data_IF_707008528459
#
_entry.id   IF_707008528459
#
_cell.length_a   1.000
_cell.length_b   1.000
_cell.length_c   1.000
_cell.angle_alpha   90.00
_cell.angle_beta   90.00
_cell.angle_gamma   90.00
#
_symmetry.space_group_name_H-M   'P 1'
#
loop_
_entity.id
_entity.type
_entity.pdbx_description
1 polymer ?
#
# COMPACT_ATOMS: atom_id res chain seq x y z
N UNK A 1 -39.97 -5.74 -8.04
CA UNK A 1 -39.18 -4.78 -8.96
C UNK A 1 -39.12 -3.25 -7.55
N UNK A 2 -38.09 -2.57 -7.33
CA UNK A 2 -38.36 -1.31 -6.93
C UNK A 2 -38.03 -0.70 -8.23
N UNK A 3 -39.35 0.63 -8.13
CA UNK A 3 -39.18 1.77 -8.67
C UNK A 3 -38.25 2.43 -8.34
N UNK A 4 -36.83 2.54 -8.96
CA UNK A 4 -35.86 3.29 -8.88
C UNK A 4 -36.48 4.91 -9.49
N UNK A 5 -36.55 5.97 -8.73
CA UNK A 5 -36.66 7.42 -9.04
C UNK A 5 -36.00 7.24 -10.17
N UNK A 6 -36.70 8.25 -11.26
CA UNK A 6 -36.36 8.46 -12.50
C UNK A 6 -35.24 9.90 -12.18
N UNK A 7 -34.01 9.86 -12.39
CA UNK A 7 -33.68 11.06 -12.41
C UNK A 7 -34.01 11.75 -14.11
N UNK A 8 -33.75 13.56 -13.51
CA UNK A 8 -34.02 13.63 -14.96
C UNK A 8 -32.86 13.12 -15.49
N UNK A 9 -32.90 13.69 -17.25
CA UNK A 9 -31.70 12.76 -18.07
C UNK A 9 -31.02 13.86 -17.85
N UNK A 10 -30.48 15.25 -18.44
CA UNK A 10 -30.28 15.90 -18.19
C UNK A 10 -28.74 15.95 -16.56
N UNK A 11 -29.79 15.63 -16.03
CA UNK A 11 -29.11 15.30 -14.30
C UNK A 11 -27.56 14.19 -14.48
N UNK A 12 -28.63 13.07 -15.46
CA UNK A 12 -27.62 11.92 -15.39
C UNK A 12 -26.71 12.26 -16.52
N UNK A 13 -26.87 12.92 -17.29
CA UNK A 13 -25.55 12.84 -18.21
C UNK A 13 -24.34 14.08 -17.87
N UNK A 14 -24.73 14.65 -17.24
CA UNK A 14 -23.68 15.87 -16.48
C UNK A 14 -23.14 15.27 -15.34
N UNK A 15 -23.93 14.07 -14.86
CA UNK A 15 -22.92 13.38 -13.54
C UNK A 15 -21.95 12.35 -14.47
N UNK A 16 -22.30 11.44 -15.77
CA UNK A 16 -21.83 10.87 -16.63
C UNK A 16 -20.65 11.40 -17.29
N UNK A 17 -21.04 12.73 -17.76
CA UNK A 17 -20.02 13.63 -18.34
C UNK A 17 -18.46 13.68 -17.18
N UNK A 18 -19.17 14.90 -16.12
CA UNK A 18 -17.90 14.38 -14.94
C UNK A 18 -17.33 13.36 -14.64
N UNK A 19 -18.11 12.22 -14.21
CA UNK A 19 -17.58 11.07 -14.22
C UNK A 19 -16.54 10.24 -15.52
N UNK A 20 -17.06 10.82 -16.86
CA UNK A 20 -16.13 10.63 -17.88
C UNK A 20 -14.93 11.09 -17.80
N UNK A 21 -15.09 12.31 -17.68
CA UNK A 21 -13.48 13.14 -17.68
C UNK A 21 -12.90 12.44 -16.55
N UNK A 22 -13.43 12.23 -15.11
CA UNK A 22 -12.11 11.78 -14.41
C UNK A 22 -11.88 10.54 -14.70
N UNK A 23 -12.35 9.55 -15.38
CA UNK A 23 -12.01 8.31 -15.37
C UNK A 23 -11.08 8.27 -16.83
N UNK A 24 -11.29 9.33 -17.52
CA UNK A 24 -9.72 9.51 -18.86
C UNK A 24 -8.88 9.89 -18.23
N UNK A 25 -9.10 11.29 -17.15
CA UNK A 25 -7.55 11.39 -16.65
C UNK A 25 -6.87 10.10 -15.89
N UNK A 26 -7.96 9.38 -15.06
CA UNK A 26 -7.18 8.58 -14.64
C UNK A 26 -6.26 7.15 -15.08
N UNK A 27 -6.79 6.73 -16.38
CA UNK A 27 -6.66 5.25 -17.30
C UNK A 27 -5.54 6.53 -18.28
N UNK A 28 -5.61 7.25 -19.18
CA UNK A 28 -5.12 7.78 -20.32
C UNK A 28 -3.52 8.01 -19.81
N UNK A 29 -3.09 7.92 -18.94
CA UNK A 29 -1.60 7.78 -19.32
C UNK A 29 -1.19 6.82 -18.40
N UNK A 30 -1.87 5.48 -18.03
CA UNK A 30 -1.47 4.35 -17.84
C UNK A 30 -1.39 3.17 -18.93
N UNK A 31 -2.73 3.65 -19.87
CA UNK A 31 -2.85 3.45 -21.65
C UNK A 31 -1.90 3.93 -22.22
N UNK A 32 -1.43 5.36 -22.00
CA UNK A 32 -0.74 5.39 -22.94
C UNK A 32 0.80 4.93 -22.41
N UNK A 33 1.47 4.95 -21.32
CA UNK A 33 2.14 4.45 -20.95
C UNK A 33 2.57 2.85 -21.64
N UNK A 34 1.95 1.99 -21.09
CA UNK A 34 1.34 0.43 -22.00
C UNK A 34 1.18 0.60 -23.22
N UNK A 35 1.02 1.57 -23.97
CA UNK A 35 1.18 1.72 -25.67
C UNK A 35 2.02 2.24 -26.29
N UNK A 36 3.32 2.88 -25.42
CA UNK A 36 5.01 2.81 -25.68
C UNK A 36 5.29 2.16 -25.77
N UNK A 37 5.10 0.90 -25.40
CA UNK A 37 6.11 -0.09 -24.43
C UNK A 37 5.44 -1.21 -25.86
N UNK A 38 7.33 -1.04 -26.57
CA UNK A 38 7.20 -2.68 -27.65
C UNK A 38 7.27 -3.95 -26.72
N UNK A 39 6.46 -4.93 -27.32
CA UNK A 39 6.73 -6.05 -27.29
C UNK A 39 8.22 -6.57 -27.10
N UNK A 40 9.08 -5.95 -27.81
CA UNK A 40 10.51 -6.52 -27.20
C UNK A 40 11.09 -6.15 -26.16
N UNK A 41 10.73 -4.72 -25.53
CA UNK A 41 10.70 -4.01 -24.59
C UNK A 41 10.31 -4.70 -23.61
N UNK A 42 9.28 -5.45 -23.57
CA UNK A 42 8.88 -6.25 -22.51
C UNK A 42 9.48 -7.99 -22.39
N UNK A 43 10.12 -8.15 -23.08
CA UNK A 43 10.42 -8.97 -23.58
C UNK A 43 12.42 -8.58 -22.72
N UNK A 44 12.86 -7.90 -22.81
CA UNK A 44 13.72 -7.14 -22.59
C UNK A 44 14.14 -6.85 -21.01
N UNK A 45 12.59 -6.48 -20.55
CA UNK A 45 12.60 -5.98 -19.08
C UNK A 45 12.69 -7.66 -18.11
N UNK A 46 12.06 -8.39 -18.74
CA UNK A 46 11.97 -9.83 -18.33
C UNK A 46 13.17 -10.56 -18.54
N UNK A 47 13.99 -10.29 -19.36
CA UNK A 47 14.88 -10.91 -19.53
C UNK A 47 16.51 -10.35 -18.89
N UNK A 48 16.14 -8.98 -18.15
CA UNK A 48 16.40 -8.11 -17.09
C UNK A 48 16.70 -9.27 -15.87
N UNK A 49 17.65 -9.60 -15.36
CA UNK A 49 17.79 -10.04 -14.27
C UNK A 49 17.76 -9.19 -12.97
N UNK A 50 18.32 -7.63 -12.94
CA UNK A 50 18.26 -6.68 -12.41
C UNK A 50 16.71 -6.21 -11.90
N UNK A 51 16.12 -6.24 -13.53
CA UNK A 51 14.74 -5.61 -13.46
C UNK A 51 13.48 -6.97 -12.38
N UNK A 52 14.15 -7.96 -12.84
CA UNK A 52 13.31 -8.99 -12.12
C UNK A 52 13.58 -9.30 -11.09
N UNK A 53 14.47 -9.07 -10.24
CA UNK A 53 15.21 -8.92 -8.85
C UNK A 53 14.35 -7.72 -8.54
N UNK A 54 14.55 -6.98 -8.59
CA UNK A 54 13.59 -5.21 -7.83
C UNK A 54 12.61 -5.14 -8.17
N UNK A 55 11.71 -5.89 -8.94
CA UNK A 55 10.38 -6.36 -8.86
C UNK A 55 9.72 -7.92 -8.05
N UNK A 56 10.78 -8.71 -7.86
CA UNK A 56 10.22 -10.02 -6.71
C UNK A 56 10.51 -9.04 -5.63
N UNK A 57 11.88 -8.68 -5.45
CA UNK A 57 12.00 -8.14 -4.02
C UNK A 57 10.99 -7.03 -3.80
N UNK A 58 10.10 -6.06 -4.70
CA UNK A 58 8.95 -5.53 -4.43
C UNK A 58 7.74 -5.96 -3.92
N UNK A 59 7.31 -6.77 -4.61
CA UNK A 59 6.24 -7.85 -4.47
C UNK A 59 6.36 -8.75 -2.90
N UNK A 60 7.82 -8.86 -2.19
CA UNK A 60 8.06 -9.40 -1.53
C UNK A 60 8.08 -8.85 -0.01
N UNK A 61 8.72 -7.32 -0.33
CA UNK A 61 8.75 -6.88 1.09
C UNK A 61 7.22 -6.03 1.06
N UNK A 62 6.31 -5.67 -0.36
CA UNK A 62 5.28 -5.01 0.13
C UNK A 62 4.14 -6.57 0.83
N UNK A 63 4.68 -7.68 0.75
CA UNK A 63 3.74 -8.54 1.22
C UNK A 63 3.79 -8.85 2.40
N UNK A 64 4.86 -8.72 3.03
CA UNK A 64 5.54 -8.87 4.50
C UNK A 64 5.50 -7.63 4.92
N UNK A 65 5.12 -6.33 4.47
CA UNK A 65 4.88 -4.94 4.90
C UNK A 65 3.61 -5.51 5.38
N UNK A 66 2.63 -5.89 4.40
CA UNK A 66 1.07 -5.97 4.59
C UNK A 66 0.67 -6.93 6.01
N UNK A 67 1.86 -8.00 5.93
CA UNK A 67 1.41 -8.83 7.33
C UNK A 67 1.73 -8.56 8.28
N UNK A 68 3.13 -7.34 7.74
CA UNK A 68 3.45 -6.70 9.41
C UNK A 68 2.03 -5.82 10.03
N UNK A 69 1.63 -5.14 8.67
CA UNK A 69 0.21 -4.02 8.93
C UNK A 69 -0.77 -4.86 9.96
N UNK A 70 -1.14 -5.83 9.03
CA UNK A 70 -2.35 -7.09 9.65
C UNK A 70 -2.11 -7.25 11.62
N UNK A 71 -0.62 -7.80 12.04
CA UNK A 71 -0.24 -8.76 13.11
C UNK A 71 -0.30 -7.34 13.54
N UNK A 72 0.22 -5.92 14.06
CA UNK A 72 0.04 -5.07 15.02
C UNK A 72 -1.03 -3.87 14.40
N UNK A 73 -1.50 -3.76 13.03
CA UNK A 73 -2.68 -3.05 12.76
C UNK A 73 -4.05 -3.53 13.07
N UNK A 74 -4.22 -4.58 13.49
CA UNK A 74 -5.81 -5.15 13.56
C UNK A 74 -5.94 -4.92 15.06
N UNK A 75 -5.17 -5.35 15.96
CA UNK A 75 -5.38 -5.23 17.58
C UNK A 75 -5.33 -3.58 17.60
N UNK A 76 -4.75 -2.51 16.86
CA UNK A 76 -4.54 -1.01 16.90
C UNK A 76 -6.04 -0.90 16.67
N UNK A 77 -6.50 -1.00 15.32
CA UNK A 77 -7.82 -0.57 15.00
C UNK A 77 -8.85 -1.26 15.30
N UNK A 78 -9.03 -2.29 15.72
CA UNK A 78 -9.60 -2.87 17.14
C UNK A 78 -9.62 -2.16 18.19
N UNK A 79 -8.80 -1.88 18.76
CA UNK A 79 -8.60 -0.29 19.90
C UNK A 79 -9.31 0.99 19.67
N UNK A 80 -9.07 1.14 18.58
CA UNK A 80 -9.18 2.40 18.23
C UNK A 80 -10.64 2.94 17.97
N UNK A 81 -11.24 1.70 17.32
CA UNK A 81 -12.58 1.48 17.03
C UNK A 81 -13.67 1.09 17.91
N UNK A 82 -13.19 0.50 19.12
CA UNK A 82 -14.17 0.26 20.32
C UNK A 82 -14.10 0.42 21.52
N UNK A 83 -12.71 1.38 21.76
CA UNK A 83 -12.21 1.55 23.36
C UNK A 83 -12.81 3.45 23.38
N UNK A 84 -12.96 4.31 24.51
CA UNK A 84 -12.97 5.40 24.23
C UNK A 84 -11.94 5.64 25.63
N UNK A 85 -10.52 6.35 25.30
CA UNK A 85 -9.41 6.23 26.31
C UNK A 85 -8.86 7.62 26.71
N UNK A 86 -8.42 7.86 27.54
CA UNK A 86 -7.48 9.35 27.08
C UNK A 86 -6.55 9.18 26.16
N UNK A 87 -5.96 10.13 25.61
CA UNK A 87 -4.83 10.44 24.43
C UNK A 87 -5.49 9.26 23.02
N UNK A 88 -6.85 8.65 22.61
CA UNK A 88 -7.30 7.85 21.95
C UNK A 88 -7.03 9.05 20.60
N UNK A 89 -7.80 10.37 20.76
CA UNK A 89 -7.60 10.96 19.50
C UNK A 89 -5.85 11.56 19.03
N UNK A 90 -5.24 11.54 20.11
CA UNK A 90 -4.08 12.08 19.75
C UNK A 90 -3.12 10.50 19.31
N UNK A 91 -3.41 9.28 19.42
CA UNK A 91 -2.70 8.45 18.79
C UNK A 91 -3.59 8.23 17.67
N UNK A 92 -5.04 8.21 17.36
CA UNK A 92 -5.68 8.49 16.12
C UNK A 92 -4.69 9.09 15.17
N UNK A 93 -4.68 10.94 15.36
CA UNK A 93 -3.54 11.95 14.36
C UNK A 93 -2.11 11.53 14.36
N UNK A 94 -1.70 10.63 15.16
CA UNK A 94 -0.22 10.45 14.61
C UNK A 94 -0.25 9.06 14.06
N UNK A 95 -1.05 7.91 13.63
CA UNK A 95 -1.18 7.39 12.70
C UNK A 95 -1.77 7.37 11.44
N UNK A 96 -1.86 8.95 11.52
CA UNK A 96 -2.00 9.17 10.27
C UNK A 96 -1.02 10.19 9.46
N UNK A 97 -0.01 10.83 10.09
CA UNK A 97 0.95 11.68 9.97
C UNK A 97 1.61 10.98 8.90
N UNK A 98 2.02 9.79 8.49
CA UNK A 98 2.47 9.61 7.69
C UNK A 98 1.94 9.73 6.07
N UNK A 99 0.32 9.82 6.41
CA UNK A 99 -0.39 9.79 4.85
C UNK A 99 -0.11 11.52 4.56
N UNK A 100 0.40 12.31 5.44
CA UNK A 100 0.47 13.92 5.24
C UNK A 100 1.87 14.43 5.19
N UNK A 101 3.09 13.79 5.31
CA UNK A 101 4.38 14.53 5.16
C UNK A 101 5.02 13.85 4.10
N UNK A 102 5.39 14.83 3.24
CA UNK A 102 6.10 14.18 1.93
C UNK A 102 7.09 13.07 2.23
N UNK A 103 6.88 12.13 1.56
CA UNK A 103 7.33 11.03 1.24
C UNK A 103 9.41 11.25 1.41
N UNK A 104 9.53 11.65 1.54
CA UNK A 104 10.81 12.13 1.33
C UNK A 104 11.30 12.65 2.62
N UNK A 105 10.39 13.65 3.41
CA UNK A 105 10.29 13.45 4.56
C UNK A 105 10.41 12.54 5.43
N UNK A 106 9.65 11.91 5.13
CA UNK A 106 9.11 10.12 6.13
C UNK A 106 10.32 9.68 6.12
N UNK A 107 11.20 9.62 5.17
CA UNK A 107 12.29 8.59 4.71
C UNK A 107 13.80 9.28 5.56
N UNK A 108 13.60 10.87 5.89
CA UNK A 108 14.65 11.44 6.50
C UNK A 108 14.30 10.88 7.98
N UNK A 109 12.61 11.66 9.02
CA UNK A 109 12.76 11.00 10.21
C UNK A 109 12.81 9.43 10.33
N UNK A 110 13.02 8.76 9.25
CA UNK A 110 13.01 7.65 9.71
C UNK A 110 14.71 7.41 10.08
N UNK A 111 15.53 7.77 9.56
CA UNK A 111 16.94 8.18 9.32
C UNK A 111 17.49 8.55 11.15
N UNK A 112 16.10 9.52 11.53
CA UNK A 112 16.79 10.31 12.71
C UNK A 112 16.82 9.49 13.81
N UNK A 113 15.82 7.86 13.51
CA UNK A 113 15.74 6.98 14.51
C UNK A 113 16.43 5.71 14.85
N UNK A 114 16.76 5.37 13.11
CA UNK A 114 16.87 3.94 12.67
C UNK A 114 18.01 3.95 12.03
N UNK A 115 18.73 5.29 11.40
CA UNK A 115 20.49 5.09 11.31
C UNK A 115 21.44 4.64 11.98
N UNK A 116 22.52 4.04 11.21
CA UNK A 116 23.35 3.26 11.99
C UNK A 116 24.01 4.14 13.37
N UNK A 117 24.03 5.29 13.11
CA UNK A 117 24.81 6.09 14.27
C UNK A 117 23.21 6.82 15.57
N UNK A 118 22.30 6.52 15.08
CA UNK A 118 21.10 7.01 15.71
C UNK A 118 20.51 6.11 17.04
N UNK A 119 19.89 6.83 17.61
CA UNK A 119 18.95 6.05 19.06
C UNK A 119 18.81 4.01 18.89
N UNK A 120 17.46 3.87 17.69
CA UNK A 120 17.65 3.01 18.14
C UNK A 120 18.49 2.01 16.80
N UNK A 121 18.76 2.65 15.78
CA UNK A 121 19.69 1.97 14.93
C UNK A 121 21.15 1.73 15.72
N UNK A 122 21.82 2.28 16.59
CA UNK A 122 22.81 1.92 17.20
C UNK A 122 22.74 0.61 17.72
N UNK A 123 21.63 0.79 18.78
CA UNK A 123 21.35 -0.39 19.82
C UNK A 123 21.36 -1.98 18.98
N UNK A 124 20.87 -1.12 17.31
CA UNK A 124 20.70 -2.89 16.75
C UNK A 124 21.86 -3.28 15.99
N UNK A 125 22.56 -1.87 15.63
CA UNK A 125 24.09 -2.08 15.15
C UNK A 125 25.03 -2.71 16.36
N UNK A 126 24.90 -3.06 17.12
CA UNK A 126 25.67 -3.45 18.28
C UNK A 126 25.82 -5.21 18.23
N UNK A 127 24.44 -5.45 17.61
CA UNK A 127 24.09 -7.00 17.67
C UNK A 127 24.36 -7.29 16.18
N UNK A 128 24.94 -6.41 15.14
CA UNK A 128 25.35 -6.42 13.59
C UNK A 128 23.98 -6.56 12.95
N UNK A 129 22.83 -6.11 13.46
CA UNK A 129 21.59 -5.67 12.76
C UNK A 129 21.67 -4.40 12.01
N UNK A 130 21.73 -4.62 10.91
CA UNK A 130 21.72 -3.12 10.19
C UNK A 130 20.38 -2.85 9.93
N UNK A 131 19.64 -1.56 10.73
CA UNK A 131 18.36 -0.93 10.16
C UNK A 131 18.30 -0.04 8.75
N UNK A 132 18.84 -0.11 7.93
CA UNK A 132 19.29 0.70 6.39
C UNK A 132 20.01 0.05 5.34
N UNK A 133 19.72 0.33 4.22
CA UNK A 133 19.87 0.07 2.87
C UNK A 133 20.43 -1.98 3.02
N UNK A 134 18.89 -2.08 3.51
CA UNK A 134 18.39 -3.71 3.71
C UNK A 134 17.40 -3.83 3.89
N UNK A 135 16.84 -5.08 2.86
CA UNK A 135 15.56 -5.95 2.99
C UNK A 135 14.67 -5.52 4.26
N UNK A 136 15.01 -5.39 5.91
CA UNK A 136 14.60 -4.98 6.81
C UNK A 136 14.13 -3.31 6.62
N UNK A 137 15.50 -2.79 6.16
CA UNK A 137 15.34 -0.92 6.39
C UNK A 137 13.95 -0.26 5.08
N UNK A 138 13.79 -1.88 3.79
CA UNK A 138 12.91 -1.68 2.89
C UNK A 138 11.42 -1.52 3.69
N UNK A 139 11.30 -2.98 4.48
CA UNK A 139 10.04 -3.07 5.12
C UNK A 139 9.92 -2.10 6.46
N UNK A 140 10.70 -1.43 7.17
CA UNK A 140 10.51 -0.83 7.96
C UNK A 140 9.88 0.32 7.38
N UNK A 141 10.70 0.80 6.55
CA UNK A 141 9.82 2.25 5.78
C UNK A 141 8.61 2.06 4.89
N UNK A 142 8.44 0.59 4.18
CA UNK A 142 7.25 0.60 3.73
C UNK A 142 6.07 0.51 5.03
N UNK A 143 6.11 -0.21 6.24
CA UNK A 143 5.47 -0.37 7.14
C UNK A 143 5.01 1.30 7.69
N UNK A 144 5.98 2.00 7.49
CA UNK A 144 5.69 3.27 8.35
C UNK A 144 5.12 4.35 7.56
N UNK A 145 5.00 3.82 5.92
CA UNK A 145 4.40 4.64 4.99
C UNK A 145 3.09 3.96 5.04
N UNK A 146 2.69 3.42 5.19
CA UNK A 146 1.18 1.97 4.80
C UNK A 146 0.67 1.25 5.63
N UNK A 147 1.05 1.29 6.72
CA UNK A 147 0.62 0.57 7.67
C UNK A 147 -1.31 1.18 8.24
N UNK A 148 -1.47 2.19 8.00
CA UNK A 148 -1.93 2.84 8.31
C UNK A 148 -3.32 2.58 7.89
N UNK A 149 -3.24 2.51 6.50
CA UNK A 149 -4.70 1.83 5.83
C UNK A 149 -5.41 0.41 5.87
N UNK A 150 -4.36 -0.46 6.64
CA UNK A 150 -4.88 -1.35 7.54
C UNK A 150 -5.27 -0.79 9.11
N UNK A 151 -4.33 -0.10 9.86
CA UNK A 151 -5.39 0.45 10.96
C UNK A 151 -6.75 1.18 10.84
N UNK A 152 -6.78 1.91 9.48
CA UNK A 152 -8.04 2.61 9.78
C UNK A 152 -9.24 1.88 8.42
N UNK A 153 -8.93 0.96 8.17
CA UNK A 153 -9.85 -0.23 7.75
C UNK A 153 -10.33 -0.90 8.77
N UNK A 154 -9.60 -0.99 9.36
CA UNK A 154 -10.32 -2.42 10.78
C UNK A 154 -10.83 -1.49 11.91
N UNK A 155 -10.28 0.22 12.07
CA UNK A 155 -10.85 0.89 12.97
C UNK A 155 -12.30 1.33 12.49
N UNK A 156 -12.67 1.86 11.13
CA UNK A 156 -13.80 1.61 10.76
C UNK A 156 -14.85 0.27 10.73
N UNK A 157 -14.37 -0.50 10.47
CA UNK A 157 -15.40 -1.86 10.53
C UNK A 157 -15.49 -2.08 12.13
N UNK A 158 -14.60 -1.98 13.20
CA UNK A 158 -15.09 -1.98 14.26
C UNK A 158 -15.97 -1.41 15.00
N UNK A 159 -15.97 0.31 14.42
CA UNK A 159 -16.92 1.15 14.89
C UNK A 159 -18.49 0.91 14.06
N UNK A 160 -18.74 0.34 13.03
CA UNK A 160 -19.87 -0.45 12.07
C UNK A 160 -20.27 -1.74 12.64
N UNK A 161 -19.44 -2.20 13.24
CA UNK A 161 -20.17 -3.66 14.67
C UNK A 161 -20.98 -3.70 15.15
N UNK A 162 -22.11 -4.07 14.89
CA UNK A 162 -23.68 -4.40 16.15
C UNK A 162 -22.59 -4.79 17.66
N UNK A 163 -22.78 -3.60 18.29
CA UNK A 163 -21.81 -4.04 19.62
C UNK A 163 -22.84 -5.39 20.34
N UNK A 164 -24.12 -6.14 19.86
CA UNK A 164 -24.48 -6.61 20.55
C UNK A 164 -23.92 -8.44 20.52
N UNK A 165 -23.39 -8.66 19.03
CA UNK A 165 -22.45 -9.40 18.63
C UNK A 165 -21.87 -10.22 19.73
N UNK A 166 -20.60 -9.27 20.25
CA UNK A 166 -19.83 -9.41 21.64
C UNK A 166 -20.31 -9.25 22.81
N UNK A 167 -21.72 -9.04 23.35
CA UNK A 167 -22.60 -8.72 24.71
C UNK A 167 -22.92 -10.28 24.69
N UNK A 168 -23.39 -10.65 23.46
CA UNK A 168 -23.95 -12.21 23.31
C UNK A 168 -23.39 -13.05 23.66
N UNK A 169 -22.05 -13.34 23.06
CA UNK A 169 -20.83 -14.34 23.42
C UNK A 169 -20.48 -13.92 24.64
N UNK A 170 -20.24 -12.78 25.00
CA UNK A 170 -19.57 -12.47 26.88
C UNK A 170 -20.61 -13.23 27.98
N UNK A 171 -22.28 -13.43 27.68
CA UNK A 171 -23.31 -13.42 28.14
C UNK A 171 -22.96 -14.89 27.98
N UNK A 172 -22.80 -15.54 27.12
CA UNK A 172 -22.80 -17.12 27.37
C UNK A 172 -21.61 -17.68 27.91
N UNK A 173 -20.46 -16.97 28.44
CA UNK A 173 -19.28 -17.14 29.05
C UNK A 173 -18.00 -17.22 28.75
N UNK A 174 -18.35 -16.43 27.28
CA UNK A 174 -17.04 -16.97 26.56
C UNK A 174 -15.73 -15.25 27.06
N UNK A 175 -14.95 -15.94 26.82
CA UNK A 175 -13.45 -14.97 27.37
C UNK A 175 -13.51 -13.86 26.42
N UNK A 176 -12.91 -12.35 26.69
CA UNK A 176 -12.59 -11.82 25.37
C UNK A 176 -11.93 -11.84 24.31
N UNK A 177 -11.15 -12.67 24.64
CA UNK A 177 -10.12 -13.31 23.77
C UNK A 177 -10.82 -14.21 22.56
N UNK A 178 -11.71 -15.18 23.38
CA UNK A 178 -12.64 -15.88 22.59
C UNK A 178 -13.31 -15.10 21.43
N UNK A 179 -14.17 -14.08 22.26
CA UNK A 179 -14.74 -13.22 21.68
C UNK A 179 -14.01 -12.37 20.41
N UNK A 180 -13.57 -11.55 20.03
CA UNK A 180 -12.25 -10.93 19.39
C UNK A 180 -12.29 -12.24 18.73
N UNK A 181 -11.57 -13.71 18.89
CA UNK A 181 -11.02 -13.92 17.21
C UNK A 181 -12.02 -15.01 16.70
N UNK A 182 -13.49 -15.57 17.76
CA UNK A 182 -14.22 -16.27 16.93
C UNK A 182 -15.64 -15.30 16.53
N UNK A 183 -15.89 -14.18 17.28
CA UNK A 183 -16.63 -13.49 16.80
C UNK A 183 -16.40 -12.13 16.34
N UNK A 184 -15.91 -11.43 16.78
CA UNK A 184 -14.65 -10.59 15.94
C UNK A 184 -14.48 -9.93 14.73
N UNK A 185 -13.15 -10.86 14.94
CA UNK A 185 -12.56 -10.95 13.71
C UNK A 185 -13.23 -11.55 12.72
N UNK A 186 -14.05 -12.51 12.86
CA UNK A 186 -14.58 -13.12 11.62
C UNK A 186 -15.38 -12.00 10.96
N UNK A 187 -15.95 -11.47 11.76
CA UNK A 187 -17.19 -10.41 11.26
C UNK A 187 -16.52 -9.44 10.61
N UNK A 188 -15.15 -8.72 11.06
CA UNK A 188 -14.18 -7.46 10.34
C UNK A 188 -13.52 -8.39 9.20
N UNK A 189 -13.35 -9.70 9.33
CA UNK A 189 -12.36 -9.87 8.41
C UNK A 189 -12.27 -9.41 6.96
N UNK A 190 -13.37 -9.00 6.01
CA UNK A 190 -13.09 -8.44 5.05
C UNK A 190 -12.92 -7.46 4.89
N UNK A 191 -13.05 -6.55 5.79
CA UNK A 191 -11.95 -5.12 6.03
C UNK A 191 -10.96 -5.24 6.69
N UNK A 192 -10.19 -6.25 7.15
CA UNK A 192 -9.16 -6.94 7.48
C UNK A 192 -8.29 -7.26 6.09
N UNK A 193 -8.62 -7.81 5.18
CA UNK A 193 -8.32 -8.71 4.09
C UNK A 193 -8.51 -7.13 2.92
N UNK A 194 -9.19 -6.50 3.06
CA UNK A 194 -9.39 -4.81 2.62
C UNK A 194 -8.19 -3.96 2.56
N UNK A 195 -7.65 -3.77 3.78
CA UNK A 195 -6.57 -3.05 4.64
C UNK A 195 -5.68 -3.48 4.04
N UNK A 196 -5.67 -5.06 4.21
CA UNK A 196 -4.14 -5.81 3.65
C UNK A 196 -3.74 -5.19 2.55
N UNK A 197 -4.97 -5.61 1.49
CA UNK A 197 -4.54 -5.21 0.21
C UNK A 197 -3.99 -3.76 -0.25
N UNK A 198 -4.47 -2.94 0.55
CA UNK A 198 -4.45 -1.17 0.17
C UNK A 198 -3.25 -1.05 0.84
N UNK A 199 -2.56 -1.57 1.83
CA UNK A 199 -0.91 -1.32 2.08
C UNK A 199 -0.48 -2.00 1.67
N UNK A 200 -0.33 -3.42 0.99
CA UNK A 200 0.88 -3.64 -0.01
C UNK A 200 0.45 -2.93 -1.43
N UNK A 201 -0.57 -2.64 -1.72
CA UNK A 201 -0.92 -1.54 -2.95
C UNK A 201 0.10 -0.11 -2.79
N UNK A 202 0.20 -0.06 -1.64
CA UNK A 202 0.65 1.43 -1.60
C UNK A 202 1.85 1.39 -1.20
N UNK A 203 2.22 0.44 -0.44
CA UNK A 203 3.78 -0.09 0.06
C UNK A 203 4.73 -0.56 -1.35
N UNK A 204 3.82 -1.19 -2.72
CA UNK A 204 4.67 -1.31 -3.76
C UNK A 204 4.63 -0.66 -4.81
N UNK A 205 4.09 0.71 -4.35
CA UNK A 205 4.70 1.95 -5.17
C UNK A 205 5.70 3.27 -4.64
N UNK A 206 6.10 2.73 -2.82
CA UNK A 206 6.71 3.78 -2.77
C UNK A 206 7.64 3.75 -2.85
N UNK A 207 8.61 5.10 -3.41
CA UNK A 207 9.92 5.87 -3.58
C UNK A 207 10.53 6.16 -2.81
N UNK A 208 10.07 7.43 -2.55
CA UNK A 208 10.52 8.72 -1.73
C UNK A 208 11.04 8.49 -0.62
N UNK A 209 10.69 7.50 0.49
CA UNK A 209 11.39 7.13 1.66
C UNK A 209 12.27 6.71 1.20
N UNK A 210 11.79 5.53 1.08
CA UNK A 210 12.86 4.12 0.32
C UNK A 210 14.34 4.81 -0.28
N UNK A 211 14.15 5.61 -0.88
CA UNK A 211 15.16 6.66 -1.64
C UNK A 211 16.33 7.13 -0.80
N UNK A 212 15.77 7.46 0.48
CA UNK A 212 16.78 8.40 1.75
C UNK A 212 17.10 7.06 2.58
N UNK A 213 15.75 5.85 2.68
CA UNK A 213 16.32 5.59 4.13
C UNK A 213 16.84 3.99 3.57
N UNK A 214 16.42 3.22 2.83
CA UNK A 214 16.63 2.17 2.31
C UNK A 214 16.93 1.99 0.43
N UNK A 215 17.86 2.90 0.02
CA UNK A 215 18.15 2.74 -1.10
C UNK A 215 18.54 2.00 -2.17
N UNK A 216 19.04 0.76 -1.01
CA UNK A 216 19.75 -0.74 -1.43
C UNK A 216 19.82 -1.77 -0.55
N UNK A 217 18.95 -2.91 -1.60
CA UNK A 217 19.09 -3.20 -2.80
C UNK A 217 18.21 -2.47 -3.46
N UNK A 218 17.67 -2.43 -4.80
CA UNK A 218 16.90 -1.69 -5.31
C UNK A 218 15.76 -2.14 -5.52
N UNK A 219 14.32 -1.62 -5.39
CA UNK A 219 12.88 -1.96 -5.73
C UNK A 219 12.44 -1.77 -6.99
N UNK A 220 11.95 -1.99 -7.25
CA UNK A 220 11.47 -1.60 -8.78
C UNK A 220 11.28 -0.15 -8.81
N UNK A 221 10.53 0.71 -8.12
CA UNK A 221 10.19 1.92 -8.05
C UNK A 221 11.49 3.09 -8.15
N UNK A 222 12.52 2.20 -7.54
CA UNK A 222 14.17 3.13 -7.02
C UNK A 222 14.71 2.71 -8.67
N UNK A 223 14.53 1.97 -9.66
CA UNK A 223 15.21 1.36 -10.59
C UNK A 223 14.47 1.72 -11.75
N UNK A 224 13.13 2.09 -11.59
CA UNK A 224 12.55 2.77 -12.91
C UNK A 224 13.09 4.79 -12.77
N UNK A 225 12.98 4.48 -11.54
CA UNK A 225 13.48 6.39 -11.04
C UNK A 225 15.45 6.49 -11.37
N UNK A 226 16.05 5.30 -11.49
CA UNK A 226 17.56 5.23 -11.72
C UNK A 226 17.69 5.49 -13.41
N UNK A 227 16.87 4.32 -13.42
CA UNK A 227 16.65 3.98 -15.28
C UNK A 227 16.19 5.76 -15.85
N UNK A 228 15.25 6.32 -15.50
CA UNK A 228 14.63 7.68 -15.79
C UNK A 228 16.01 8.47 -15.81
N UNK A 229 16.75 8.71 -14.55
CA UNK A 229 17.50 9.96 -13.91
C UNK A 229 18.45 9.29 -15.05
N UNK A 230 19.34 8.35 -15.34
CA UNK A 230 20.25 7.73 -15.91
C UNK A 230 20.18 8.54 -17.39
N UNK A 231 19.12 8.31 -18.09
CA UNK A 231 18.63 7.85 -19.43
C UNK A 231 17.96 9.34 -20.01
N UNK A 232 17.12 9.94 -19.44
CA UNK A 232 15.97 10.78 -19.70
C UNK A 232 16.12 11.89 -18.95
N UNK A 233 17.07 12.55 -18.64
CA UNK A 233 17.11 13.73 -18.05
C UNK A 233 18.34 14.08 -18.74
N UNK A 234 19.23 13.27 -19.34
CA UNK A 234 19.99 13.99 -20.21
C UNK A 234 19.87 14.38 -21.34
N UNK A 235 18.68 13.27 -21.77
CA UNK A 235 18.20 13.52 -22.99
C UNK A 235 17.07 14.49 -23.44
N UNK A 236 15.91 14.57 -21.90
CA UNK A 236 15.53 16.23 -22.07
C UNK A 236 16.45 17.36 -21.48
N UNK A 237 17.68 17.33 -21.24
CA UNK A 237 18.05 18.37 -21.52
C UNK A 237 18.68 19.14 -22.94
N UNK A 238 18.77 18.32 -23.54
CA UNK A 238 19.30 18.42 -25.01
C UNK A 238 18.28 18.46 -26.26
N UNK A 239 17.07 17.77 -26.15
CA UNK A 239 15.70 17.59 -27.22
C UNK A 239 14.19 17.39 -26.87
N UNK A 240 14.03 18.02 -25.22
CA UNK A 240 12.66 18.42 -24.48
C UNK A 240 12.41 17.10 -23.86
N UNK A 241 11.22 16.63 -23.22
CA UNK A 241 10.97 15.53 -22.48
C UNK A 241 11.39 14.20 -23.31
N UNK A 242 11.68 13.81 -22.92
CA UNK A 242 12.67 12.35 -23.42
C UNK A 242 12.05 11.39 -22.78
N UNK A 243 11.52 10.11 -23.26
CA UNK A 243 11.00 9.13 -22.45
C UNK A 243 12.25 7.82 -22.55
N UNK A 244 12.93 7.35 -21.17
CA UNK A 244 13.46 6.44 -21.47
C UNK A 244 13.44 5.18 -21.20
N UNK A 245 13.54 4.53 -22.42
CA UNK A 245 12.73 3.16 -22.80
C UNK A 245 13.26 2.27 -21.79
N UNK A 246 14.35 2.05 -21.28
CA UNK A 246 14.70 1.07 -20.10
C UNK A 246 13.49 1.21 -18.96
N UNK A 247 13.09 2.39 -18.36
CA UNK A 247 12.34 2.70 -17.70
C UNK A 247 10.76 2.40 -17.73
N UNK A 248 10.50 2.93 -19.35
CA UNK A 248 9.27 2.67 -19.51
C UNK A 248 8.71 1.31 -19.62
N UNK A 249 9.86 0.29 -20.06
CA UNK A 249 9.91 -0.89 -20.21
C UNK A 249 9.39 -1.88 -18.44
N UNK A 250 10.68 -1.38 -17.93
CA UNK A 250 10.08 -2.17 -16.25
C UNK A 250 9.34 -1.39 -16.00
N UNK A 251 8.78 0.02 -15.71
CA UNK A 251 7.61 0.44 -15.33
C UNK A 251 5.91 -0.44 -15.50
N UNK A 252 6.15 -0.97 -17.13
CA UNK A 252 5.01 -1.52 -17.81
C UNK A 252 4.91 -2.71 -17.72
N UNK A 253 6.11 -3.74 -17.00
CA UNK A 253 6.27 -4.81 -16.33
C UNK A 253 5.69 -4.86 -14.93
N UNK A 254 6.34 -4.04 -14.41
CA UNK A 254 5.93 -4.08 -12.89
C UNK A 254 4.05 -3.73 -13.18
N UNK A 255 3.73 -2.86 -13.73
CA UNK A 255 2.23 -2.44 -13.44
C UNK A 255 1.69 -4.19 -13.91
N UNK A 256 1.85 -4.52 -14.83
CA UNK A 256 1.34 -5.77 -15.29
C UNK A 256 1.36 -6.95 -14.31
N UNK A 257 2.49 -7.03 -13.62
CA UNK A 257 2.82 -7.95 -12.27
C UNK A 257 1.60 -7.57 -11.14
N UNK A 258 2.26 -6.17 -10.60
CA UNK A 258 0.71 -5.70 -9.73
C UNK A 258 -0.52 -5.73 -10.02
N UNK A 259 -0.75 -5.15 -11.24
CA UNK A 259 -1.96 -5.54 -11.54
C UNK A 259 -3.01 -6.88 -11.67
N UNK A 260 -1.85 -8.00 -11.96
CA UNK A 260 -1.98 -9.30 -11.74
C UNK A 260 -2.02 -9.79 -10.48
N UNK A 261 -1.58 -9.15 -9.49
CA UNK A 261 -1.40 -9.71 -8.02
C UNK A 261 -2.76 -8.87 -7.48
N UNK A 262 -3.55 -7.85 -7.73
CA UNK A 262 -4.25 -7.20 -7.13
C UNK A 262 -5.99 -7.63 -7.67
N UNK A 263 -5.86 -8.22 -9.01
CA UNK A 263 -7.13 -9.17 -9.46
C UNK A 263 -7.39 -10.48 -8.85
N UNK A 264 -5.77 -10.75 -8.75
CA UNK A 264 -5.80 -12.38 -7.65
C UNK A 264 -6.42 -12.00 -6.44
N UNK A 265 -5.87 -11.46 -5.61
CA UNK A 265 -6.72 -10.71 -4.48
C UNK A 265 -8.23 -10.33 -4.52
N UNK A 266 -8.72 -9.38 -5.24
CA UNK A 266 -9.75 -9.24 -5.43
C UNK A 266 -10.47 -10.74 -5.63
N UNK A 267 -10.44 -11.19 -6.52
CA UNK A 267 -11.10 -12.91 -6.88
C UNK A 267 -11.34 -13.46 -5.74
N UNK A 268 -10.08 -14.17 -4.98
CA UNK A 268 -10.16 -14.57 -3.56
C UNK A 268 -11.29 -13.81 -2.37
N UNK A 269 -11.46 -12.32 -2.22
CA UNK A 269 -11.96 -11.52 -1.45
C UNK A 269 -13.15 -12.04 -2.30
N UNK A 270 -14.11 -11.85 -3.88
CA UNK A 270 -15.29 -12.13 -3.94
C UNK A 270 -15.69 -13.62 -3.68
N UNK A 271 -14.83 -14.39 -4.24
CA UNK A 271 -15.18 -15.65 -3.75
C UNK A 271 -15.94 -16.17 -2.16
N UNK A 272 -14.73 -15.37 -1.14
CA UNK A 272 -15.36 -15.25 0.30
C UNK A 272 -16.58 -14.91 0.59
N UNK A 273 -16.93 -13.68 -0.58
CA UNK A 273 -18.49 -13.09 -0.54
C UNK A 273 -19.90 -14.20 -0.61
N UNK A 274 -19.51 -14.93 -1.86
CA UNK A 274 -20.49 -16.24 -2.07
C UNK A 274 -20.68 -17.25 -1.38
N UNK A 275 -19.66 -17.67 -0.42
CA UNK A 275 -19.72 -18.54 0.37
C UNK A 275 -20.98 -18.48 1.92
N UNK A 276 -20.90 -16.85 2.01
CA UNK A 276 -22.12 -16.36 3.20
C UNK A 276 -22.76 -15.89 2.63
#
# INVERSE_FOLDING_TARGET
MRNSPSFPTKFIFVLSALSGILVFLLISPVVSLIGTTSPAGIILAISSSEAVAAIVLTVYASALTALVAVFFGVPLGYLLGKYQFPGRSLIDSLIEIPLMIPHTVAGIALITIFGSAQLVGAAFNDYGIKLTNNVLGIVLTLVFVSATYTVKQVEEATKSLDPRLELVSRSLGASSTFTFLKVTLPSIWRSVVSGAILTWARASSEVGALFIMAYYPPVASILILNLYAGYGLRESISNGVVLSPGAVNVATFAIFINLAIFLLFKLVQRKSENRT
#
